data_IF_830239628750
#
_entry.id   IF_830239628750
#
_cell.length_a   1.000
_cell.length_b   1.000
_cell.length_c   1.000
_cell.angle_alpha   90.00
_cell.angle_beta   90.00
_cell.angle_gamma   90.00
#
_symmetry.space_group_name_H-M   'P 1'
#
loop_
_entity.id
_entity.type
_entity.pdbx_description
1 polymer ?
#
# COMPACT_ATOMS: atom_id res chain seq x y z
N UNK A 1 -5.49 21.59 -16.19
CA UNK A 1 -5.41 21.92 -14.84
C UNK A 1 -6.42 22.53 -14.28
N UNK A 2 -7.09 23.45 -14.68
CA UNK A 2 -8.46 23.65 -14.23
C UNK A 2 -9.50 23.37 -14.36
N UNK A 3 -9.62 22.50 -15.23
CA UNK A 3 -10.73 21.61 -15.28
C UNK A 3 -10.26 20.12 -14.43
N UNK A 4 -8.86 19.63 -14.46
CA UNK A 4 -8.99 18.29 -13.49
C UNK A 4 -9.13 18.53 -11.87
N UNK A 5 -8.99 20.13 -11.77
CA UNK A 5 -8.97 20.24 -9.93
C UNK A 5 -10.48 20.21 -10.16
N UNK A 6 -11.34 20.84 -10.42
CA UNK A 6 -12.83 21.01 -10.89
C UNK A 6 -13.54 20.11 -10.48
N UNK A 7 -13.28 18.72 -11.34
CA UNK A 7 -13.46 17.58 -11.18
C UNK A 7 -13.10 16.92 -9.95
N UNK A 8 -12.12 16.56 -9.76
CA UNK A 8 -11.43 16.12 -8.65
C UNK A 8 -12.20 16.97 -7.23
N UNK A 9 -12.02 18.01 -7.25
CA UNK A 9 -13.13 18.58 -6.48
C UNK A 9 -14.74 18.81 -6.09
N UNK A 10 -14.88 18.80 -7.34
CA UNK A 10 -16.35 17.82 -7.24
C UNK A 10 -17.13 16.79 -6.83
N UNK A 11 -16.14 15.52 -7.15
CA UNK A 11 -16.04 14.45 -6.70
C UNK A 11 -15.86 14.31 -5.28
N UNK A 12 -14.70 15.36 -4.53
CA UNK A 12 -14.29 14.66 -3.25
C UNK A 12 -15.53 15.55 -2.43
N UNK A 13 -16.28 16.74 -2.78
CA UNK A 13 -17.25 16.90 -2.19
C UNK A 13 -18.54 16.41 -1.91
N UNK A 14 -18.95 15.79 -3.29
CA UNK A 14 -19.49 14.51 -2.98
C UNK A 14 -19.28 13.10 -1.89
N UNK A 15 -18.07 13.19 -2.36
CA UNK A 15 -17.54 11.78 -1.46
C UNK A 15 -17.61 12.12 -0.01
N UNK A 16 -17.33 13.50 0.85
CA UNK A 16 -17.13 14.15 1.87
C UNK A 16 -19.19 14.31 2.41
N UNK A 17 -19.55 14.63 1.23
CA UNK A 17 -20.81 15.37 2.13
C UNK A 17 -21.68 13.45 2.01
N UNK A 18 -21.39 12.33 1.43
CA UNK A 18 -21.75 10.90 2.11
C UNK A 18 -21.26 10.15 2.99
N UNK A 19 -20.10 11.23 4.10
CA UNK A 19 -19.56 10.63 5.02
C UNK A 19 -18.30 9.86 4.89
N UNK A 20 -17.72 10.37 3.67
CA UNK A 20 -16.43 9.59 2.89
C UNK A 20 -17.00 8.06 2.33
N UNK A 21 -18.27 7.65 1.80
CA UNK A 21 -18.70 6.50 1.54
C UNK A 21 -18.93 7.21 0.12
N UNK A 22 -18.45 5.63 -0.83
CA UNK A 22 -17.99 5.82 -2.32
C UNK A 22 -17.13 5.75 -3.28
N UNK A 23 -16.96 5.88 -4.44
CA UNK A 23 -15.54 5.52 -5.26
C UNK A 23 -15.06 6.57 -4.61
N UNK A 24 -13.27 6.37 -4.20
CA UNK A 24 -12.41 7.20 -4.02
C UNK A 24 -11.60 7.55 -5.11
N UNK A 25 -12.08 7.10 -6.21
CA UNK A 25 -11.34 7.18 -7.50
C UNK A 25 -11.75 7.85 -8.65
N UNK A 26 -10.99 9.07 -9.30
CA UNK A 26 -11.34 9.37 -10.41
C UNK A 26 -10.21 9.36 -11.79
N UNK A 27 -11.01 8.60 -12.65
CA UNK A 27 -10.17 8.11 -13.58
C UNK A 27 -10.46 9.06 -14.66
N UNK A 28 -8.72 9.66 -15.42
CA UNK A 28 -8.25 10.28 -16.81
C UNK A 28 -8.04 9.82 -17.58
N UNK A 29 -8.93 9.90 -18.67
CA UNK A 29 -7.95 8.79 -19.96
C UNK A 29 -7.22 9.61 -21.08
N UNK A 30 -6.45 9.77 -21.96
CA UNK A 30 -6.31 10.08 -22.52
C UNK A 30 -5.22 11.28 -22.27
N UNK A 31 -4.28 11.39 -20.67
CA UNK A 31 -3.05 12.06 -20.39
C UNK A 31 -2.01 11.37 -20.47
N UNK A 32 -1.28 12.42 -21.54
CA UNK A 32 -0.32 12.26 -22.17
C UNK A 32 0.72 12.39 -20.77
N UNK A 33 2.44 11.86 -21.51
CA UNK A 33 3.38 12.07 -20.42
C UNK A 33 3.63 13.20 -20.07
N UNK A 34 3.35 14.16 -21.01
CA UNK A 34 3.88 15.83 -20.45
C UNK A 34 2.46 16.33 -20.25
N UNK A 35 1.65 16.17 -20.30
CA UNK A 35 0.38 16.30 -19.58
C UNK A 35 0.29 15.95 -17.94
N UNK A 36 0.85 14.83 -17.78
CA UNK A 36 1.27 14.18 -16.78
C UNK A 36 1.99 14.66 -15.89
N UNK A 37 3.47 14.83 -16.11
CA UNK A 37 4.59 15.78 -16.08
C UNK A 37 4.23 17.36 -15.25
N UNK A 38 3.06 17.81 -15.90
CA UNK A 38 2.56 19.47 -16.14
C UNK A 38 1.88 18.97 -14.67
N UNK A 39 0.80 18.19 -14.46
CA UNK A 39 -0.05 17.89 -13.34
C UNK A 39 0.86 17.49 -12.13
N UNK A 40 2.09 16.56 -12.00
CA UNK A 40 2.70 16.65 -11.06
C UNK A 40 3.52 17.84 -10.74
N UNK A 41 4.46 18.78 -11.46
CA UNK A 41 4.68 19.63 -11.62
C UNK A 41 3.78 21.18 -11.09
N UNK A 42 2.97 20.95 -11.06
CA UNK A 42 1.13 21.98 -10.65
C UNK A 42 0.80 21.47 -9.62
N UNK A 43 1.09 20.26 -8.67
CA UNK A 43 0.16 19.41 -7.87
C UNK A 43 0.57 20.60 -5.95
N UNK A 44 1.29 21.14 -6.35
CA UNK A 44 1.21 21.69 -4.71
C UNK A 44 0.61 23.33 -4.95
N UNK A 45 0.54 23.75 -5.85
CA UNK A 45 -0.18 24.45 -6.21
C UNK A 45 -2.03 24.20 -6.36
N UNK A 46 -2.25 23.31 -6.70
CA UNK A 46 -3.54 22.62 -6.70
C UNK A 46 -4.31 22.38 -5.47
N UNK A 47 -3.25 22.21 -4.09
CA UNK A 47 -3.62 22.06 -3.08
C UNK A 47 -4.85 20.62 -2.80
N UNK A 48 -3.80 19.48 -3.66
CA UNK A 48 -4.67 18.24 -3.65
C UNK A 48 -4.36 17.41 -2.92
N UNK A 49 -5.23 17.20 -1.50
CA UNK A 49 -4.74 15.91 -1.14
C UNK A 49 -5.27 14.64 -1.50
N UNK A 50 -4.39 13.69 -2.22
CA UNK A 50 -4.66 12.60 -3.41
C UNK A 50 -3.81 12.08 -3.54
N UNK A 51 -3.68 10.91 -3.59
CA UNK A 51 -2.57 9.91 -4.49
C UNK A 51 -3.06 9.87 -5.97
N UNK A 52 -2.20 9.77 -6.70
CA UNK A 52 -1.89 9.98 -8.04
C UNK A 52 -1.31 8.39 -8.42
N UNK A 53 -1.69 7.65 -9.19
CA UNK A 53 -1.40 6.54 -10.35
C UNK A 53 -1.63 6.99 -11.61
N UNK A 54 -0.30 6.66 -12.41
CA UNK A 54 -0.38 7.00 -14.19
C UNK A 54 0.27 5.80 -14.66
N UNK A 55 -0.66 5.40 -15.19
CA UNK A 55 -0.29 4.28 -16.30
C UNK A 55 0.37 4.50 -17.98
N UNK A 56 1.15 5.15 -18.19
CA UNK A 56 1.76 5.95 -19.41
C UNK A 56 1.34 5.09 -20.89
N UNK A 57 1.14 3.64 -20.57
CA UNK A 57 1.14 3.02 -21.50
C UNK A 57 -0.47 2.58 -22.45
N UNK A 58 -1.30 2.82 -21.42
CA UNK A 58 -3.43 3.22 -21.51
C UNK A 58 -3.33 4.69 -21.49
N UNK A 59 -1.88 5.98 -21.19
CA UNK A 59 -2.59 7.11 -21.15
C UNK A 59 -3.50 7.55 -20.00
N UNK A 60 -3.89 6.49 -18.43
CA UNK A 60 -4.54 6.65 -18.15
C UNK A 60 -3.64 7.48 -16.49
N UNK A 61 -4.66 8.33 -16.06
CA UNK A 61 -4.78 9.20 -14.43
C UNK A 61 -5.47 8.56 -13.66
N UNK A 62 -5.00 7.89 -12.53
CA UNK A 62 -6.05 7.76 -11.23
C UNK A 62 -5.40 8.72 -9.95
N UNK A 63 -6.69 9.32 -10.08
CA UNK A 63 -6.51 9.99 -8.59
C UNK A 63 -7.33 9.75 -7.53
N UNK A 64 -7.07 9.17 -6.96
CA UNK A 64 -7.37 8.63 -5.38
C UNK A 64 -7.69 9.59 -4.31
N UNK A 65 -8.92 9.63 -3.64
CA UNK A 65 -9.21 10.51 -2.29
C UNK A 65 -9.19 10.33 -1.49
N UNK A 66 -8.19 9.99 -0.47
CA UNK A 66 -8.28 9.31 0.81
C UNK A 66 -9.75 10.12 1.68
N UNK A 67 -9.95 9.27 2.38
CA UNK A 67 -11.19 9.31 3.27
C UNK A 67 -10.18 9.42 4.71
N UNK A 68 -11.20 9.48 5.78
CA UNK A 68 -10.57 9.41 7.13
C UNK A 68 -10.54 7.49 7.86
N UNK A 69 -11.83 6.74 7.11
CA UNK A 69 -11.30 5.61 7.63
C UNK A 69 -10.29 5.14 6.33
N UNK A 70 -9.63 5.62 5.57
CA UNK A 70 -8.82 4.69 4.78
C UNK A 70 -7.59 5.29 4.97
N UNK A 71 -7.42 6.35 5.80
CA UNK A 71 -5.94 6.70 6.10
C UNK A 71 -6.33 5.81 7.71
N UNK A 72 -6.89 5.74 8.42
CA UNK A 72 -6.83 5.39 9.51
C UNK A 72 -6.41 3.90 9.31
N UNK A 73 -6.86 2.68 8.34
CA UNK A 73 -6.84 1.67 7.99
C UNK A 73 -5.12 1.26 7.63
N UNK A 74 -4.41 1.91 6.69
CA UNK A 74 -3.20 1.48 7.08
C UNK A 74 -2.16 2.36 7.72
N UNK A 75 -2.65 3.57 8.36
CA UNK A 75 -1.75 4.09 9.15
C UNK A 75 -2.07 3.38 10.69
N UNK A 76 -3.07 2.87 10.70
CA UNK A 76 -2.70 1.78 12.32
C UNK A 76 -2.45 0.40 12.05
N UNK A 77 -2.28 0.07 10.69
CA UNK A 77 -2.17 -1.14 10.74
C UNK A 77 -0.34 -0.99 10.47
N UNK A 78 0.08 0.18 9.96
CA UNK A 78 1.92 0.61 10.30
C UNK A 78 1.96 0.85 11.58
N UNK A 79 1.14 1.44 12.04
CA UNK A 79 1.62 1.54 13.63
C UNK A 79 1.53 0.79 14.49
N UNK A 80 0.84 -0.43 14.35
CA UNK A 80 0.76 -1.90 14.89
C UNK A 80 1.91 -2.58 15.10
N UNK A 81 2.79 -2.57 13.21
CA UNK A 81 3.97 -3.15 13.26
C UNK A 81 4.89 -2.53 13.75
N UNK A 82 5.00 -1.04 13.41
CA UNK A 82 6.30 -0.23 14.13
C UNK A 82 6.38 -0.36 15.92
N UNK A 83 5.10 -0.29 16.24
CA UNK A 83 5.54 0.26 18.05
C UNK A 83 4.83 -1.39 18.63
N UNK A 84 4.33 -1.84 18.27
CA UNK A 84 4.42 -3.27 19.23
C UNK A 84 5.42 -4.43 18.62
N UNK A 85 6.20 -4.40 17.56
CA UNK A 85 6.49 -5.17 16.73
C UNK A 85 8.08 -5.02 16.45
N UNK A 86 8.12 -3.46 15.83
CA UNK A 86 9.49 -3.40 15.37
C UNK A 86 10.42 -2.85 16.76
N UNK A 87 9.98 -2.18 17.37
CA UNK A 87 10.20 -1.10 18.54
C UNK A 87 10.96 -1.92 19.77
N UNK A 88 10.04 -3.36 20.33
CA UNK A 88 10.90 -3.90 20.82
C UNK A 88 12.14 -4.60 20.60
N UNK A 89 12.15 -4.66 19.49
CA UNK A 89 13.58 -5.64 19.01
C UNK A 89 14.85 -4.62 19.19
N UNK A 90 14.88 -3.16 19.76
CA UNK A 90 16.00 -1.92 19.90
C UNK A 90 16.67 -2.07 18.79
N UNK A 91 16.07 -1.77 17.38
CA UNK A 91 16.42 -1.59 16.14
C UNK A 91 16.86 -0.07 16.40
N UNK A 92 17.56 0.45 15.98
CA UNK A 92 18.05 1.98 15.19
C UNK A 92 16.30 2.37 14.29
N UNK A 93 15.42 3.02 14.86
CA UNK A 93 14.56 3.43 14.04
C UNK A 93 14.48 4.24 12.78
N UNK A 94 15.85 4.95 12.91
CA UNK A 94 16.15 4.86 11.14
C UNK A 94 16.55 3.97 9.93
N UNK A 95 16.82 2.61 10.53
CA UNK A 95 16.63 1.29 9.38
C UNK A 95 15.50 1.03 9.34
N UNK A 96 14.03 1.45 9.72
CA UNK A 96 12.62 1.43 9.22
C UNK A 96 12.18 2.77 9.13
N UNK A 97 12.51 3.42 7.99
CA UNK A 97 11.91 4.96 7.44
C UNK A 97 11.02 4.85 6.72
N UNK A 98 10.02 5.78 7.77
CA UNK A 98 8.38 5.89 6.58
C UNK A 98 8.74 6.46 5.84
N UNK A 99 8.25 6.55 4.41
CA UNK A 99 8.63 7.46 3.19
C UNK A 99 7.11 8.07 2.86
N UNK A 100 6.17 7.43 3.72
CA UNK A 100 4.82 8.41 3.23
C UNK A 100 4.14 8.18 1.88
N UNK A 101 3.63 8.46 1.25
CA UNK A 101 3.19 8.91 -0.38
C UNK A 101 3.87 8.94 -1.22
N UNK A 102 5.24 8.43 -0.85
CA UNK A 102 6.55 8.59 -2.01
C UNK A 102 6.10 7.80 -3.52
N UNK A 103 6.32 9.30 -4.42
CA UNK A 103 6.19 8.56 -5.91
C UNK A 103 7.16 7.63 -6.01
N UNK A 104 6.74 6.65 -6.70
CA UNK A 104 7.54 5.79 -7.78
C UNK A 104 7.58 5.96 -8.96
N UNK A 105 8.59 6.10 -9.49
CA UNK A 105 8.32 6.52 -11.19
C UNK A 105 9.18 5.22 -11.84
N UNK A 106 8.97 4.33 -12.64
CA UNK A 106 9.25 3.47 -13.19
C UNK A 106 10.12 3.74 -14.78
N UNK A 107 10.75 2.74 -15.77
CA UNK A 107 11.51 3.29 -16.70
C UNK A 107 10.70 3.86 -18.24
N UNK A 108 9.01 2.63 -17.79
CA UNK A 108 8.00 2.82 -18.81
C UNK A 108 7.56 4.49 -18.99
N UNK A 109 7.97 4.89 -18.27
CA UNK A 109 7.01 6.75 -17.54
C UNK A 109 5.82 6.59 -16.89
N UNK A 110 5.38 5.30 -16.64
CA UNK A 110 4.41 4.85 -15.20
C UNK A 110 4.75 4.98 -13.74
N UNK A 111 4.18 5.89 -12.93
CA UNK A 111 4.11 5.75 -11.72
C UNK A 111 2.74 5.83 -10.54
N UNK A 112 3.66 5.92 -9.32
CA UNK A 112 2.51 5.45 -8.37
C UNK A 112 3.05 6.16 -7.08
N UNK A 113 2.03 5.97 -6.39
CA UNK A 113 2.17 6.71 -4.70
C UNK A 113 1.77 5.54 -3.78
N UNK A 114 2.14 5.30 -2.76
CA UNK A 114 1.40 4.47 -1.87
C UNK A 114 0.96 5.03 -0.99
N UNK A 115 -0.07 4.19 -0.10
CA UNK A 115 -0.71 4.47 1.28
C UNK A 115 0.19 4.77 2.24
N UNK A 116 1.01 4.08 2.19
CA UNK A 116 1.71 3.56 3.12
C UNK A 116 3.52 2.96 3.05
N UNK A 117 4.51 3.64 3.00
CA UNK A 117 6.04 2.47 2.36
C UNK A 117 6.72 2.56 3.64
N UNK A 118 7.64 1.87 3.37
CA UNK A 118 9.16 1.93 4.57
C UNK A 118 10.39 1.06 3.37
N UNK A 119 11.16 1.99 4.40
CA UNK A 119 12.42 1.32 3.63
C UNK A 119 13.72 1.46 4.50
N UNK A 120 14.36 0.44 4.50
CA UNK A 120 15.79 0.43 5.25
C UNK A 120 16.74 1.77 4.33
N UNK A 121 17.04 2.77 5.36
CA UNK A 121 17.82 3.64 4.05
C UNK A 121 19.12 3.45 4.75
N UNK A 122 19.90 2.35 5.27
CA UNK A 122 21.03 1.92 5.57
C UNK A 122 21.48 1.19 4.08
N UNK A 123 20.42 0.77 3.50
CA UNK A 123 20.74 -0.19 2.50
C UNK A 123 19.90 0.04 0.96
N UNK A 124 18.86 0.98 1.14
CA UNK A 124 18.28 1.76 0.23
C UNK A 124 18.43 3.26 0.20
N UNK A 125 19.60 3.45 -0.04
CA UNK A 125 20.27 4.91 0.39
C UNK A 125 19.61 6.17 -0.35
N UNK A 126 19.41 5.76 -1.80
CA UNK A 126 18.91 6.75 -3.05
C UNK A 126 17.50 6.90 -2.80
N UNK A 127 17.25 8.39 -3.11
CA UNK A 127 16.14 8.52 -3.27
C UNK A 127 14.85 7.96 -3.93
N UNK A 128 14.97 7.42 -5.07
CA UNK A 128 14.80 6.42 -6.22
C UNK A 128 14.62 4.86 -5.48
N UNK A 129 15.00 4.79 -4.66
CA UNK A 129 15.06 3.58 -4.30
C UNK A 129 13.48 3.14 -3.86
N UNK A 130 12.84 2.00 -4.19
CA UNK A 130 11.82 1.39 -3.82
C UNK A 130 11.91 0.64 -2.27
N UNK A 131 10.70 0.83 -1.55
CA UNK A 131 10.00 0.12 -0.71
C UNK A 131 10.44 -1.13 -0.47
N UNK A 132 10.86 -1.06 0.94
CA UNK A 132 10.75 -2.71 1.01
C UNK A 132 9.43 -2.91 1.23
N UNK A 133 8.74 -2.64 2.14
CA UNK A 133 6.99 -2.58 2.53
C UNK A 133 6.23 -1.68 1.61
N UNK A 134 5.14 -2.32 1.58
CA UNK A 134 4.34 -1.40 0.83
C UNK A 134 2.53 -1.53 1.61
N UNK A 135 2.39 -0.61 1.94
CA UNK A 135 0.77 -0.91 2.54
C UNK A 135 0.15 -0.03 1.64
N UNK A 136 -1.19 -0.82 1.04
CA UNK A 136 -2.52 -0.21 0.21
C UNK A 136 -4.04 -0.76 0.94
N UNK A 137 -4.59 0.65 1.02
CA UNK A 137 -5.71 0.51 1.41
C UNK A 137 -6.91 0.68 1.12
N UNK A 138 -7.75 -0.11 0.58
CA UNK A 138 -9.56 0.01 0.12
C UNK A 138 -11.07 0.17 0.69
N UNK A 139 -11.66 1.22 0.59
CA UNK A 139 -12.73 0.99 1.39
C UNK A 139 -14.07 0.72 0.37
N UNK A 140 -14.43 1.16 -0.73
CA UNK A 140 -15.69 1.61 -1.85
C UNK A 140 -14.87 0.55 -3.18
N UNK A 141 -13.65 0.82 -3.24
CA UNK A 141 -12.63 0.23 -4.52
C UNK A 141 -12.81 -1.46 -4.12
N UNK A 142 -12.93 -2.42 -5.24
CA UNK A 142 -13.18 -3.92 -5.41
C UNK A 142 -11.77 -4.55 -4.77
N UNK A 143 -11.74 -5.51 -4.59
CA UNK A 143 -10.32 -6.63 -4.10
C UNK A 143 -9.80 -6.59 -4.96
N UNK A 144 -10.12 -6.52 -6.27
CA UNK A 144 -9.44 -6.99 -7.44
C UNK A 144 -8.83 -5.74 -7.89
N UNK A 145 -9.40 -4.32 -7.26
CA UNK A 145 -8.17 -3.67 -8.03
C UNK A 145 -7.07 -3.25 -6.96
N UNK A 146 -7.28 -3.64 -5.66
CA UNK A 146 -6.21 -3.74 -4.29
C UNK A 146 -5.14 -4.70 -5.19
N UNK A 147 -5.20 -6.03 -5.38
CA UNK A 147 -4.69 -7.00 -6.01
C UNK A 147 -4.16 -6.73 -7.20
N UNK A 148 -5.06 -5.42 -8.17
CA UNK A 148 -3.95 -5.12 -9.44
C UNK A 148 -2.83 -3.83 -8.97
N UNK A 149 -2.83 -3.44 -7.41
CA UNK A 149 -2.12 -2.29 -6.95
C UNK A 149 -0.57 -3.39 -6.69
N UNK A 150 -0.95 -4.37 -5.80
CA UNK A 150 0.33 -5.49 -5.21
C UNK A 150 0.75 -5.80 -6.44
N UNK A 151 0.16 -6.40 -7.56
CA UNK A 151 0.82 -6.87 -8.77
C UNK A 151 2.07 -5.47 -9.45
N UNK A 152 1.54 -4.50 -9.47
CA UNK A 152 2.14 -3.01 -9.76
C UNK A 152 3.07 -3.06 -8.89
N UNK A 153 3.23 -2.74 -7.90
CA UNK A 153 4.16 -2.63 -6.76
C UNK A 153 5.47 -3.93 -7.16
N UNK A 154 5.09 -5.28 -7.10
CA UNK A 154 6.25 -6.02 -7.29
C UNK A 154 6.68 -6.21 -8.75
N UNK A 155 5.42 -6.57 -9.73
CA UNK A 155 6.22 -6.19 -10.94
C UNK A 155 7.17 -5.18 -11.60
N UNK A 156 6.89 -4.12 -11.06
CA UNK A 156 7.77 -2.60 -12.17
C UNK A 156 8.84 -2.28 -10.94
N UNK A 157 8.91 -2.71 -9.46
CA UNK A 157 9.92 -2.99 -8.77
C UNK A 157 10.80 -3.89 -9.81
N UNK A 158 10.81 -4.92 -10.13
CA UNK A 158 11.67 -5.81 -10.95
C UNK A 158 11.58 -6.84 -8.84
N UNK A 159 10.47 -6.81 -8.24
CA UNK A 159 10.83 -7.61 -7.13
C UNK A 159 11.70 -6.81 -5.94
N UNK A 160 11.84 -5.66 -6.18
CA UNK A 160 13.20 -4.84 -5.39
C UNK A 160 11.92 -4.73 -4.14
N UNK A 161 10.34 -4.35 -4.42
CA UNK A 161 9.30 -4.22 -3.13
C UNK A 161 9.06 -5.67 -3.09
N UNK A 162 9.76 -6.03 -1.58
CA UNK A 162 9.79 -7.25 -1.16
C UNK A 162 8.32 -7.85 -0.05
N UNK A 163 7.81 -6.93 0.51
CA UNK A 163 6.20 -7.11 0.97
C UNK A 163 5.09 -6.24 0.58
N UNK A 164 4.03 -6.69 0.06
CA UNK A 164 2.95 -5.75 -0.08
C UNK A 164 1.49 -6.70 0.58
N UNK A 165 1.34 -5.55 1.61
CA UNK A 165 0.60 -5.55 2.05
C UNK A 165 -1.09 -4.94 1.38
N UNK A 166 -2.47 -5.49 0.97
CA UNK A 166 -3.43 -4.89 1.09
C UNK A 166 -4.39 -4.87 2.06
N UNK A 167 -5.28 -4.04 2.52
CA UNK A 167 -5.87 -3.70 3.53
C UNK A 167 -7.26 -3.58 2.46
N UNK A 168 -8.45 -4.37 2.91
CA UNK A 168 -10.02 -4.03 2.09
C UNK A 168 -11.05 -4.19 3.29
N UNK A 169 -11.52 -3.18 3.09
CA UNK A 169 -12.37 -2.46 4.51
C UNK A 169 -13.64 -2.90 3.57
N UNK A 170 -14.91 -3.59 4.10
CA UNK A 170 -15.89 -3.58 4.00
C UNK A 170 -17.07 -3.39 5.51
N UNK A 171 -17.45 -1.60 4.95
CA UNK A 171 -18.00 -1.14 6.16
C UNK A 171 -19.30 -1.80 6.31
N UNK A 172 -19.87 -2.04 5.28
CA UNK A 172 -21.37 -2.65 5.42
C UNK A 172 -21.75 -3.85 6.26
N UNK A 173 -20.37 -4.99 6.16
CA UNK A 173 -20.08 -6.22 7.04
C UNK A 173 -19.50 -6.06 8.00
N UNK A 174 -18.53 -4.58 8.68
CA UNK A 174 -17.85 -4.55 9.41
C UNK A 174 -16.55 -5.64 9.33
N UNK A 175 -16.11 -6.10 8.02
CA UNK A 175 -14.74 -7.17 7.39
C UNK A 175 -13.64 -5.78 7.66
N UNK A 176 -12.65 -6.40 7.60
CA UNK A 176 -11.34 -6.39 7.04
C UNK A 176 -11.06 -7.10 6.55
N UNK A 177 -10.33 -7.11 5.38
CA UNK A 177 -9.55 -8.41 4.68
C UNK A 177 -8.27 -7.75 4.39
N UNK A 178 -7.27 -8.67 4.53
CA UNK A 178 -5.67 -8.09 4.59
C UNK A 178 -5.18 -9.53 3.71
N UNK A 179 -4.31 -9.05 2.89
CA UNK A 179 -3.41 -10.14 2.00
C UNK A 179 -2.07 -9.49 1.82
N UNK A 180 -1.27 -10.33 2.05
CA UNK A 180 0.18 -10.15 1.95
C UNK A 180 0.77 -10.94 0.15
N UNK A 181 1.29 -10.10 0.04
CA UNK A 181 1.89 -10.64 -1.56
C UNK A 181 3.48 -10.48 -1.25
N UNK A 182 4.26 -11.02 -2.07
CA UNK A 182 5.72 -11.41 -2.18
C UNK A 182 6.24 -11.31 -3.29
N UNK A 183 6.54 -10.99 -3.94
CA UNK A 183 7.33 -11.27 -5.10
C UNK A 183 8.28 -13.11 -4.95
N UNK A 184 7.46 -13.78 -6.05
CA UNK A 184 8.07 -15.10 -6.70
C UNK A 184 10.19 -15.35 -6.94
N UNK A 185 10.08 -16.62 -6.72
CA UNK A 185 11.39 -16.85 -6.77
C UNK A 185 11.41 -16.51 -7.92
N UNK A 186 13.44 -16.00 -8.35
CA UNK A 186 13.80 -15.50 -10.13
C UNK A 186 13.56 -17.15 -10.38
N UNK A 187 13.04 -17.53 -11.37
CA UNK A 187 12.86 -18.49 -12.48
C UNK A 187 14.05 -18.43 -13.38
N UNK A 188 14.92 -19.51 -12.59
CA UNK A 188 16.00 -20.06 -13.65
C UNK A 188 15.62 -20.49 -14.81
N UNK A 189 16.52 -19.38 -16.02
CA UNK A 189 16.11 -19.97 -17.61
C UNK A 189 17.42 -20.64 -17.97
N UNK A 190 16.93 -21.66 -18.48
CA UNK A 190 18.18 -22.33 -19.33
C UNK A 190 18.37 -21.26 -21.10
N UNK A 191 17.20 -20.53 -21.48
CA UNK A 191 17.56 -19.76 -22.35
C UNK A 191 16.97 -18.27 -22.10
N UNK A 192 18.16 -17.20 -22.71
CA UNK A 192 18.31 -15.66 -22.89
C UNK A 192 17.90 -14.81 -23.31
N UNK A 193 16.35 -15.57 -24.09
CA UNK A 193 15.20 -14.62 -24.31
C UNK A 193 14.78 -13.70 -23.37
N UNK A 194 14.23 -12.87 -22.91
CA UNK A 194 13.48 -11.60 -22.35
C UNK A 194 13.65 -11.64 -21.10
N UNK A 195 13.38 -11.03 -20.33
CA UNK A 195 13.13 -10.82 -18.79
C UNK A 195 11.79 -11.14 -18.73
N UNK A 196 11.07 -12.12 -17.86
CA UNK A 196 10.61 -12.85 -17.46
C UNK A 196 9.79 -11.47 -16.44
N UNK A 197 8.42 -11.16 -16.68
CA UNK A 197 7.98 -10.31 -15.08
C UNK A 197 7.96 -11.49 -13.78
N UNK A 198 8.15 -10.54 -12.80
CA UNK A 198 8.55 -11.03 -11.73
C UNK A 198 7.26 -11.73 -11.21
N UNK A 199 6.94 -13.17 -10.65
CA UNK A 199 6.31 -13.45 -10.39
C UNK A 199 5.60 -12.95 -9.35
N UNK A 200 4.08 -12.78 -9.39
CA UNK A 200 3.68 -12.20 -7.53
C UNK A 200 2.49 -13.51 -7.21
N UNK A 201 3.17 -13.46 -5.58
CA UNK A 201 2.12 -14.46 -5.10
C UNK A 201 1.71 -14.18 -3.84
N UNK A 202 0.23 -14.26 -3.20
CA UNK A 202 -0.48 -14.32 -2.23
C UNK A 202 0.21 -15.45 -1.42
N UNK A 203 0.91 -14.95 0.46
CA UNK A 203 1.41 -15.74 0.87
C UNK A 203 0.61 -15.46 2.38
N UNK A 204 -0.28 -15.21 2.45
CA UNK A 204 -0.98 -14.90 3.70
C UNK A 204 -2.36 -14.41 3.17
N UNK A 205 -3.56 -14.27 3.85
CA UNK A 205 -5.18 -13.81 3.94
C UNK A 205 -5.35 -13.78 5.03
N UNK A 206 -5.58 -12.84 5.52
CA UNK A 206 -6.23 -12.90 6.91
C UNK A 206 -7.49 -11.59 6.97
N UNK A 207 -8.87 -12.56 7.54
CA UNK A 207 -10.26 -12.03 7.87
C UNK A 207 -10.72 -11.82 9.16
N UNK A 208 -10.49 -10.02 9.79
CA UNK A 208 -11.19 -9.70 10.83
C UNK A 208 -12.60 -9.24 10.36
N UNK A 209 -13.89 -9.89 11.45
CA UNK A 209 -15.22 -10.06 11.21
C UNK A 209 -15.18 -9.26 12.69
N UNK A 210 -15.44 -7.74 12.31
CA UNK A 210 -16.01 -7.02 13.62
C UNK A 210 -17.26 -7.13 14.10
N UNK A 211 -18.50 -7.71 12.96
CA UNK A 211 -19.84 -8.08 13.42
C UNK A 211 -19.87 -9.06 13.97
N UNK A 212 -19.03 -9.85 13.92
CA UNK A 212 -19.67 -10.75 15.46
C UNK A 212 -18.73 -10.19 16.79
N UNK A 213 -19.92 -11.06 17.52
CA UNK A 213 -19.67 -10.76 19.03
C UNK A 213 -18.99 -11.52 19.70
N UNK A 214 -17.62 -12.46 20.20
CA UNK A 214 -17.08 -11.32 20.04
C UNK A 214 -16.17 -11.66 18.50
N UNK A 215 -15.25 -10.59 18.17
CA UNK A 215 -14.80 -10.03 16.96
C UNK A 215 -14.34 -11.66 16.65
N UNK A 216 -13.68 -11.93 15.48
CA UNK A 216 -13.14 -13.53 14.94
C UNK A 216 -12.49 -13.35 13.97
N UNK A 217 -10.72 -14.11 14.33
CA UNK A 217 -10.25 -13.80 12.85
C UNK A 217 -9.65 -14.94 12.57
N UNK A 218 -9.82 -14.83 11.42
CA UNK A 218 -9.40 -16.08 10.42
C UNK A 218 -8.08 -16.06 9.82
N UNK A 219 -7.01 -16.74 9.33
CA UNK A 219 -5.69 -16.87 8.57
C UNK A 219 -4.67 -15.89 9.53
N UNK A 220 -4.79 -16.30 10.59
CA UNK A 220 -3.93 -15.81 11.88
C UNK A 220 -3.01 -16.80 12.12
N UNK A 221 -1.33 -16.33 12.21
CA UNK A 221 -0.71 -15.16 12.77
C UNK A 221 -0.29 -14.71 10.96
N UNK A 222 -0.68 -13.32 10.67
CA UNK A 222 0.14 -12.79 9.62
C UNK A 222 1.32 -12.43 9.87
N UNK A 223 2.33 -13.27 8.94
CA UNK A 223 4.14 -12.86 9.31
C UNK A 223 4.55 -12.30 8.37
N UNK A 224 5.53 -10.78 8.81
CA UNK A 224 6.29 -10.18 7.68
C UNK A 224 7.75 -10.73 8.12
N UNK A 225 8.35 -11.15 7.47
CA UNK A 225 9.46 -11.87 7.42
C UNK A 225 10.76 -10.69 7.55
N UNK A 226 11.66 -10.74 8.45
CA UNK A 226 12.21 -9.47 9.00
C UNK A 226 13.09 -9.21 7.86
N UNK A 227 14.06 -10.26 7.67
CA UNK A 227 14.64 -10.09 5.88
C UNK A 227 13.58 -9.52 5.05
N UNK A 228 12.62 -9.66 4.66
CA UNK A 228 11.68 -8.59 3.59
C UNK A 228 11.53 -7.46 3.94
N UNK A 229 11.63 -6.98 5.31
CA UNK A 229 11.23 -5.79 5.70
C UNK A 229 12.57 -4.98 5.83
N UNK A 230 13.33 -5.54 6.45
CA UNK A 230 15.01 -5.00 6.40
C UNK A 230 16.15 -4.93 5.87
N UNK A 231 15.94 -6.07 4.58
CA UNK A 231 16.41 -6.06 3.59
C UNK A 231 18.13 -6.98 3.84
N UNK A 232 17.70 -7.16 5.52
CA UNK A 232 19.14 -8.37 6.11
C UNK A 232 18.64 -9.72 6.49
N UNK A 233 19.41 -10.60 6.68
CA UNK A 233 18.98 -11.51 8.06
C UNK A 233 18.63 -10.36 9.48
N UNK A 234 18.10 -11.01 10.02
CA UNK A 234 17.67 -10.64 11.11
C UNK A 234 19.31 -11.38 12.44
N UNK A 235 19.78 -10.07 13.49
CA UNK A 235 20.53 -11.21 14.49
C UNK A 235 19.30 -11.04 15.91
N UNK A 236 19.79 -12.03 15.93
CA UNK A 236 19.05 -12.85 17.16
C UNK A 236 19.64 -12.25 18.42
N UNK A 237 19.40 -13.17 19.96
CA UNK A 237 17.79 -12.55 20.23
C UNK A 237 16.98 -12.23 19.90
N UNK A 238 17.06 -10.80 19.58
CA UNK A 238 15.97 -9.50 19.65
C UNK A 238 15.28 -9.68 18.64
N UNK A 239 16.17 -9.53 17.31
CA UNK A 239 15.53 -9.29 16.03
C UNK A 239 14.75 -11.12 15.45
N UNK A 240 14.04 -10.67 14.87
CA UNK A 240 12.75 -11.76 14.22
C UNK A 240 12.01 -11.37 13.47
N UNK A 241 11.25 -12.17 12.83
CA UNK A 241 9.83 -11.80 12.43
C UNK A 241 8.95 -11.44 13.40
N UNK A 242 8.72 -10.37 12.29
CA UNK A 242 7.10 -9.63 12.63
C UNK A 242 5.67 -10.34 12.66
N UNK A 243 5.37 -11.42 13.65
CA UNK A 243 4.28 -11.63 14.06
C UNK A 243 3.00 -10.84 14.49
N UNK A 244 2.10 -10.53 13.46
CA UNK A 244 0.70 -10.16 14.12
C UNK A 244 0.24 -11.44 14.04
N UNK A 245 -0.12 -11.28 16.04
CA UNK A 245 -0.89 -12.60 16.40
C UNK A 245 -2.45 -12.29 16.39
N UNK A 246 -2.96 -13.31 16.80
CA UNK A 246 -4.85 -13.65 16.66
C UNK A 246 -5.33 -12.36 17.12
N UNK A 247 -4.58 -12.55 18.24
CA UNK A 247 -4.72 -11.14 19.41
C UNK A 247 -4.37 -9.94 18.55
N UNK A 248 -3.59 -9.61 18.18
CA UNK A 248 -3.07 -7.96 17.51
C UNK A 248 -4.20 -8.10 17.01
N UNK A 249 -4.44 -8.63 15.73
CA UNK A 249 -5.29 -8.43 14.48
C UNK A 249 -6.81 -8.22 15.33
N UNK A 250 -7.03 -9.00 16.33
CA UNK A 250 -8.62 -8.79 16.80
C UNK A 250 -8.94 -6.97 17.45
N UNK A 251 -7.33 -6.81 17.89
CA UNK A 251 -7.27 -5.57 18.54
C UNK A 251 -7.66 -4.66 17.06
N UNK A 252 -6.15 -4.73 15.93
CA UNK A 252 -6.61 -3.83 15.26
C UNK A 252 -8.00 -3.32 14.56
N UNK A 253 -8.79 -4.65 14.49
CA UNK A 253 -10.19 -4.31 14.53
C UNK A 253 -10.95 -3.88 14.93
N UNK A 254 -10.96 -4.44 16.53
CA UNK A 254 -12.17 -3.10 17.30
C UNK A 254 -11.45 -1.87 17.18
N UNK A 255 -10.57 -1.98 17.45
CA UNK A 255 -9.35 -0.19 17.25
C UNK A 255 -9.93 1.18 15.81
N UNK A 256 -9.95 -0.30 15.08
CA UNK A 256 -10.31 0.23 13.57
C UNK A 256 -11.56 0.80 13.26
N UNK A 257 -12.70 0.21 13.83
CA UNK A 257 -13.92 0.52 14.08
C UNK A 257 -14.11 1.17 15.47
N UNK A 258 -13.62 1.71 16.24
CA UNK A 258 -13.60 2.96 17.28
C UNK A 258 -13.73 4.08 16.82
N UNK A 259 -15.14 4.30 16.44
CA UNK A 259 -14.87 6.73 15.86
C UNK A 259 -14.71 6.43 14.52
N UNK A 260 -15.33 5.25 13.96
CA UNK A 260 -15.70 5.41 12.24
C UNK A 260 -17.50 5.37 12.29
#
# INVERSE_FOLDING_TARGET
>A
MTALKKVVDTHRNRLFSNGGDGNQHVVFDNVSPEAFEEIERKRLELVMKATLSYFSDIETLIVKIPTQPHEKAHGQLGQLILVKKIAPMNLDLNAFTFMGSTTKKVPSGSSKESDSAWRNVYIRSQQDDFPCLVIEAGMSESLARLRGDARWWIENSAGRVNIVLIIWVNKATKVLHIEKYVPGSPQTRTSPRLPRPVSVNLTATVVINCAASPTTVTGAPLVLEFNGVFDRPPNPPLERDIILTMHDLESFGNDFWRGI
#
